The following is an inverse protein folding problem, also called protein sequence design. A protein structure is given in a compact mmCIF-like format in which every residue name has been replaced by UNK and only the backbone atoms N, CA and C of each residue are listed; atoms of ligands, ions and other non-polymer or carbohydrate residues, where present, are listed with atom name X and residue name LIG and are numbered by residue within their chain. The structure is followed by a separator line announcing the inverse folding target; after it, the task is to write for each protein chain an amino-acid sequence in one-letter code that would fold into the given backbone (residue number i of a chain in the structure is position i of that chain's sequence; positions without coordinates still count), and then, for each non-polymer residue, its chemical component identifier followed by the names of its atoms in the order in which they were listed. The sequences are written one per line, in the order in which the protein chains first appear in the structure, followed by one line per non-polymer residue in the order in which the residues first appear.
data_IF_371728237200
#
_entry.id   IF_371728237200
#
_cell.length_a   1.000
_cell.length_b   1.000
_cell.length_c   1.000
_cell.angle_alpha   90.00
_cell.angle_beta   90.00
_cell.angle_gamma   90.00
#
_symmetry.space_group_name_H-M   'P 1'
#
loop_
_entity.id
_entity.type
_entity.pdbx_description
1 polymer ?
#
# COMPACT_ATOMS: atom_id res chain seq x y z
N UNK A 1 -52.22 37.26 14.49
CA UNK A 1 -50.52 37.92 14.68
C UNK A 1 -49.75 36.66 14.98
N UNK A 2 -49.89 35.90 15.91
CA UNK A 2 -49.23 34.59 15.88
C UNK A 2 -48.70 33.43 14.72
N UNK A 3 -49.66 33.25 13.82
CA UNK A 3 -49.29 32.47 12.81
C UNK A 3 -48.12 32.95 11.54
N UNK A 4 -48.25 34.28 11.22
CA UNK A 4 -47.56 35.26 10.47
C UNK A 4 -46.21 34.65 10.96
N UNK A 5 -45.72 34.78 12.34
CA UNK A 5 -44.16 34.24 12.83
C UNK A 5 -43.77 33.43 12.66
N UNK A 6 -44.76 32.27 13.04
CA UNK A 6 -44.70 31.00 12.96
C UNK A 6 -43.92 29.99 11.15
N UNK A 7 -44.71 30.79 10.14
CA UNK A 7 -44.06 30.52 9.21
C UNK A 7 -42.95 31.08 8.08
N UNK A 8 -42.50 32.62 9.28
CA UNK A 8 -41.21 33.03 9.05
C UNK A 8 -40.17 32.04 9.86
N UNK A 9 -40.32 31.69 11.14
CA UNK A 9 -39.50 30.96 11.66
C UNK A 9 -39.49 29.90 11.04
N UNK A 10 -40.05 28.90 10.22
CA UNK A 10 -39.93 27.67 9.51
C UNK A 10 -38.98 28.35 8.08
N UNK A 11 -39.44 29.42 7.70
CA UNK A 11 -38.28 29.86 6.54
C UNK A 11 -37.60 29.63 6.54
N UNK A 12 -36.67 30.75 8.01
CA UNK A 12 -35.66 30.96 8.50
C UNK A 12 -34.72 29.51 8.64
N UNK A 13 -35.20 29.05 9.37
CA UNK A 13 -34.90 26.81 9.73
C UNK A 13 -34.69 26.16 8.35
N UNK A 14 -34.85 26.57 7.52
CA UNK A 14 -34.86 25.93 5.88
C UNK A 14 -33.02 26.17 5.16
N UNK A 15 -32.89 27.94 5.33
CA UNK A 15 -31.48 28.40 5.27
C UNK A 15 -30.65 27.96 6.11
N UNK A 16 -30.95 27.26 6.75
CA UNK A 16 -29.48 26.50 7.55
C UNK A 16 -29.05 25.45 7.79
N UNK A 17 -29.75 24.55 6.28
CA UNK A 17 -29.68 23.48 6.36
C UNK A 17 -28.97 23.84 5.16
N UNK A 18 -28.31 24.37 4.16
CA UNK A 18 -27.84 24.60 3.21
C UNK A 18 -26.49 25.22 2.86
N UNK A 19 -25.93 25.27 4.64
CA UNK A 19 -24.57 25.26 4.50
C UNK A 19 -23.11 25.18 5.00
N UNK A 20 -23.52 23.86 4.97
CA UNK A 20 -22.26 22.61 5.56
C UNK A 20 -21.84 21.87 4.15
N UNK A 21 -21.89 21.61 2.71
CA UNK A 21 -21.63 20.96 1.58
C UNK A 21 -20.25 21.34 1.05
N UNK A 22 -19.08 22.23 1.70
CA UNK A 22 -18.36 22.87 1.27
C UNK A 22 -17.09 22.48 2.08
N UNK A 23 -17.65 22.47 3.79
CA UNK A 23 -16.56 22.28 4.86
C UNK A 23 -16.22 20.17 4.73
N UNK A 24 -16.64 19.59 4.37
CA UNK A 24 -16.72 18.10 4.28
C UNK A 24 -15.82 17.93 3.54
N UNK A 25 -15.34 18.06 2.17
CA UNK A 25 -14.32 17.57 1.39
C UNK A 25 -12.77 17.72 2.53
N UNK A 26 -12.68 16.24 2.62
CA UNK A 26 -11.45 15.15 3.19
C UNK A 26 -10.39 15.64 2.26
N UNK A 27 -9.55 15.98 2.86
CA UNK A 27 -8.35 16.22 1.98
C UNK A 27 -7.59 15.42 2.73
N UNK A 28 -7.14 13.88 1.83
CA UNK A 28 -6.60 13.01 3.02
C UNK A 28 -5.01 13.89 2.79
N UNK A 29 -4.25 14.17 3.64
CA UNK A 29 -2.90 13.85 3.88
C UNK A 29 -1.86 12.48 3.80
N UNK A 30 -2.24 12.07 4.05
CA UNK A 30 -1.59 10.73 5.10
C UNK A 30 -1.65 9.98 3.36
N UNK A 31 -2.72 9.89 2.50
CA UNK A 31 -2.86 8.82 1.37
C UNK A 31 -1.79 9.27 -0.05
N UNK A 32 -1.14 8.87 -0.42
CA UNK A 32 -0.78 8.72 -1.72
C UNK A 32 -1.62 8.62 -3.00
N UNK A 33 -2.29 10.06 -3.63
CA UNK A 33 -3.25 10.45 -4.26
C UNK A 33 -2.84 10.28 -5.75
N UNK A 34 -2.98 9.78 -7.15
CA UNK A 34 -2.86 10.06 -8.04
C UNK A 34 -2.67 11.56 -8.56
N UNK A 35 -2.93 12.38 -8.12
CA UNK A 35 -2.77 14.21 -8.16
C UNK A 35 -1.42 14.12 -7.41
N UNK A 36 -1.09 14.10 -5.79
CA UNK A 36 0.33 13.84 -5.57
C UNK A 36 1.58 13.01 -6.38
N UNK A 37 1.40 11.68 -6.74
CA UNK A 37 1.97 11.20 -7.81
C UNK A 37 2.20 12.27 -9.32
N UNK A 38 1.73 13.00 -9.74
CA UNK A 38 1.70 13.38 -10.96
C UNK A 38 3.00 14.68 -10.57
N UNK A 39 3.10 15.11 -9.29
CA UNK A 39 3.86 16.09 -8.79
C UNK A 39 5.59 15.33 -8.91
N UNK A 40 6.23 16.81 -9.01
CA UNK A 40 7.62 16.37 -8.55
C UNK A 40 8.52 15.30 -7.51
N UNK A 41 7.22 16.64 -6.70
CA UNK A 41 7.83 16.82 -5.34
C UNK A 41 6.98 15.08 -4.96
N UNK A 42 6.28 14.95 -5.27
CA UNK A 42 5.25 13.40 -5.37
C UNK A 42 5.67 12.68 -5.56
N UNK A 43 6.41 12.32 -7.00
CA UNK A 43 7.30 11.36 -7.46
C UNK A 43 8.79 10.84 -6.58
N UNK A 44 9.44 11.99 -6.25
CA UNK A 44 10.10 11.34 -5.67
C UNK A 44 10.18 10.65 -3.81
N UNK A 45 8.89 11.33 -3.64
CA UNK A 45 8.53 11.55 -1.75
C UNK A 45 7.94 9.62 -1.91
N UNK A 46 6.87 9.37 -3.04
CA UNK A 46 6.80 7.96 -3.26
C UNK A 46 7.79 7.12 -3.46
N UNK A 47 9.16 7.17 -4.24
CA UNK A 47 10.02 6.70 -4.15
C UNK A 47 10.67 6.49 -2.97
N UNK A 48 10.58 7.45 -2.04
CA UNK A 48 11.34 7.29 -0.48
C UNK A 48 10.34 6.69 0.06
N UNK A 49 9.24 6.42 0.30
CA UNK A 49 8.27 5.52 1.10
C UNK A 49 8.29 4.42 0.37
N UNK A 50 8.19 3.94 -0.67
CA UNK A 50 8.69 2.35 -1.65
C UNK A 50 10.16 2.00 -0.51
N UNK A 51 11.36 2.54 -0.58
CA UNK A 51 12.69 2.38 0.48
C UNK A 51 12.02 2.42 1.88
N UNK A 52 11.15 3.29 2.49
CA UNK A 52 10.70 3.03 3.87
C UNK A 52 10.45 1.92 4.03
N UNK A 53 9.42 1.47 2.76
CA UNK A 53 8.75 0.06 2.89
C UNK A 53 9.75 -1.46 3.54
N UNK A 54 10.35 -0.89 2.99
CA UNK A 54 11.85 -2.26 2.98
C UNK A 54 12.43 -2.46 4.21
N UNK A 55 12.39 -1.12 4.74
CA UNK A 55 13.25 -0.66 6.04
C UNK A 55 11.91 -1.36 7.54
N UNK A 56 10.20 -1.14 6.68
CA UNK A 56 9.20 -1.21 7.76
C UNK A 56 9.32 -3.24 7.52
N UNK A 57 9.89 -3.63 6.46
CA UNK A 57 9.97 -5.24 6.48
C UNK A 57 10.88 -5.87 7.12
N UNK A 58 12.10 -5.52 6.66
CA UNK A 58 13.42 -5.81 6.96
C UNK A 58 14.11 -5.43 8.70
N UNK A 59 13.52 -4.44 8.55
CA UNK A 59 13.96 -3.81 10.07
C UNK A 59 12.74 -3.83 11.41
N UNK A 60 11.99 -4.87 11.08
CA UNK A 60 10.87 -5.26 12.08
C UNK A 60 10.73 -6.59 12.71
N UNK A 61 10.10 -6.85 13.61
CA UNK A 61 10.27 -8.38 14.32
C UNK A 61 9.51 -8.96 13.15
N UNK A 62 8.21 -8.71 12.34
CA UNK A 62 7.44 -9.55 11.30
C UNK A 62 7.99 -10.58 10.84
N UNK A 63 8.72 -9.98 9.99
CA UNK A 63 9.55 -10.50 8.79
C UNK A 63 11.22 -11.31 9.40
N UNK A 64 11.74 -10.95 10.58
CA UNK A 64 12.09 -11.55 11.08
C UNK A 64 11.30 -13.27 11.63
N UNK A 65 10.40 -13.38 12.84
CA UNK A 65 9.70 -13.99 12.93
C UNK A 65 9.32 -14.87 11.94
N UNK A 66 8.77 -14.58 10.73
CA UNK A 66 8.48 -15.48 9.50
C UNK A 66 9.72 -16.07 8.89
N UNK A 67 10.92 -15.62 8.65
CA UNK A 67 12.24 -16.23 8.41
C UNK A 67 12.94 -17.11 9.12
N UNK A 68 13.44 -16.56 10.76
CA UNK A 68 13.73 -17.34 11.23
C UNK A 68 13.64 -18.11 12.87
N UNK A 69 12.24 -17.46 13.03
CA UNK A 69 11.63 -18.50 14.50
C UNK A 69 10.92 -19.53 13.37
N UNK A 70 11.16 -20.70 14.92
CA UNK A 70 10.20 -22.04 14.69
C UNK A 70 11.68 -22.88 13.99
N UNK A 71 12.98 -22.57 13.68
CA UNK A 71 14.25 -23.09 12.93
C UNK A 71 14.85 -23.74 14.24
N UNK A 72 15.78 -24.77 14.08
CA UNK A 72 16.65 -25.65 15.12
C UNK A 72 17.12 -24.53 15.19
N UNK A 73 17.96 -23.51 15.47
CA UNK A 73 18.84 -22.33 15.83
C UNK A 73 17.65 -21.20 16.59
N UNK A 74 16.73 -20.99 16.45
CA UNK A 74 15.79 -19.61 16.81
C UNK A 74 14.85 -20.06 16.94
N UNK A 75 14.47 -20.04 18.28
CA UNK A 75 13.07 -20.12 19.26
C UNK A 75 12.74 -18.87 20.03
N UNK A 76 11.17 -18.63 19.97
CA UNK A 76 10.59 -17.61 20.75
C UNK A 76 10.97 -17.20 21.97
N UNK A 77 11.27 -16.17 22.60
CA UNK A 77 11.60 -15.99 23.84
C UNK A 77 9.71 -15.83 24.17
N UNK A 78 9.57 -15.59 25.59
CA UNK A 78 8.22 -15.50 25.83
C UNK A 78 7.09 -14.49 25.34
N UNK A 79 7.87 -13.60 24.45
CA UNK A 79 6.83 -12.75 24.77
C UNK A 79 6.73 -12.83 23.02
N UNK A 80 6.86 -13.89 22.40
CA UNK A 80 7.35 -13.82 21.06
C UNK A 80 5.78 -14.47 20.33
N UNK A 81 5.78 -14.55 18.92
CA UNK A 81 4.56 -15.69 18.30
C UNK A 81 4.88 -16.90 18.22
N UNK A 82 4.11 -17.56 19.40
CA UNK A 82 4.28 -19.03 19.38
C UNK A 82 3.87 -19.83 18.70
N UNK A 83 2.32 -18.92 17.63
CA UNK A 83 2.30 -19.94 16.60
C UNK A 83 2.83 -20.44 15.64
N UNK A 84 3.78 -19.16 15.22
CA UNK A 84 4.39 -19.68 14.04
C UNK A 84 5.69 -20.34 14.39
N UNK A 85 6.39 -20.04 15.75
CA UNK A 85 7.04 -20.96 16.27
C UNK A 85 7.03 -22.46 16.38
N UNK A 86 5.79 -23.00 17.04
CA UNK A 86 5.23 -24.25 16.40
C UNK A 86 4.37 -24.71 15.63
N UNK A 87 4.60 -23.92 14.55
CA UNK A 87 3.73 -24.41 13.16
C UNK A 87 2.35 -24.74 13.14
N UNK A 88 1.86 -24.25 14.95
CA UNK A 88 0.47 -24.72 15.05
C UNK A 88 -1.39 -24.06 14.26
N UNK A 89 -2.25 -24.79 14.48
CA UNK A 89 -3.39 -24.10 13.83
C UNK A 89 -3.95 -22.70 13.20
N UNK A 90 -2.88 -21.79 14.35
CA UNK A 90 -3.27 -20.64 14.81
C UNK A 90 -2.57 -19.87 13.51
N UNK A 91 -1.22 -20.34 13.03
CA UNK A 91 -0.18 -19.73 12.14
C UNK A 91 -0.80 -19.92 10.76
N UNK A 92 -1.70 -19.34 10.24
CA UNK A 92 -2.79 -19.19 8.98
C UNK A 92 -3.23 -17.68 8.76
N UNK A 93 -3.71 -17.27 7.87
CA UNK A 93 -4.38 -16.39 7.31
C UNK A 93 -4.92 -14.99 8.20
N UNK A 94 -5.26 -15.21 9.24
CA UNK A 94 -5.77 -14.43 10.70
C UNK A 94 -4.41 -14.04 11.06
N UNK A 95 -3.47 -14.29 11.07
CA UNK A 95 -2.28 -14.43 12.09
C UNK A 95 -2.19 -12.95 12.01
N UNK A 96 -1.76 -12.54 12.82
CA UNK A 96 -1.29 -10.53 12.44
C UNK A 96 0.45 -10.78 11.91
N UNK A 97 1.24 -11.67 12.20
CA UNK A 97 2.26 -11.44 11.83
C UNK A 97 2.44 -11.53 10.00
N UNK A 98 1.56 -12.53 9.82
CA UNK A 98 1.36 -13.29 8.28
C UNK A 98 0.91 -12.12 7.65
N UNK A 99 -0.52 -11.50 8.20
CA UNK A 99 -1.35 -10.16 7.32
C UNK A 99 -0.73 -9.38 7.49
N UNK A 100 0.39 -8.57 8.21
CA UNK A 100 0.97 -7.17 8.30
C UNK A 100 2.36 -7.54 7.42
N UNK A 101 2.82 -8.44 6.51
CA UNK A 101 3.87 -8.68 5.60
C UNK A 101 2.86 -8.54 4.21
N UNK A 102 2.08 -9.45 4.16
CA UNK A 102 1.08 -9.80 2.63
C UNK A 102 0.66 -7.96 2.42
N UNK A 103 -0.09 -7.38 3.96
CA UNK A 103 -0.20 -5.71 3.50
C UNK A 103 0.95 -5.05 3.38
N UNK A 104 1.67 -4.97 3.99
CA UNK A 104 3.14 -4.09 3.72
C UNK A 104 3.54 -4.13 2.24
N UNK A 105 3.69 -5.77 2.03
CA UNK A 105 4.42 -5.69 0.19
C UNK A 105 3.32 -5.36 -0.76
N UNK A 106 2.04 -5.45 -0.40
CA UNK A 106 0.99 -5.14 -1.35
C UNK A 106 0.98 -3.40 -1.35
N UNK A 107 1.06 -2.62 -0.07
CA UNK A 107 1.23 -1.56 -0.09
C UNK A 107 2.36 -0.65 -0.81
N UNK A 108 3.64 -1.78 -1.04
CA UNK A 108 4.76 -0.95 -1.34
C UNK A 108 4.95 -1.20 -2.54
N UNK A 109 4.43 -2.24 -3.04
CA UNK A 109 4.08 -2.96 -4.54
C UNK A 109 3.11 -1.38 -4.98
N UNK A 110 2.40 -1.09 -4.59
CA UNK A 110 1.04 -0.02 -5.06
C UNK A 110 1.75 1.62 -5.05
N UNK A 111 2.62 1.64 -4.26
CA UNK A 111 3.77 2.56 -3.88
C UNK A 111 4.21 2.88 -5.27
N UNK A 112 5.20 1.74 -5.78
CA UNK A 112 6.47 1.60 -6.93
C UNK A 112 5.21 1.71 -8.06
N UNK A 113 3.64 0.92 -8.43
CA UNK A 113 3.33 1.42 -9.34
C UNK A 113 2.90 2.15 -9.64
N UNK A 114 2.62 3.40 -8.47
CA UNK A 114 2.38 4.88 -8.82
C UNK A 114 3.30 5.77 -9.28
N UNK A 115 4.90 5.35 -8.49
CA UNK A 115 5.98 5.98 -9.08
C UNK A 115 6.35 5.48 -10.77
N UNK A 116 6.06 4.36 -11.27
CA UNK A 116 6.35 3.24 -12.23
C UNK A 116 5.47 4.45 -13.23
N UNK A 117 3.85 4.46 -12.89
CA UNK A 117 3.10 4.68 -14.02
C UNK A 117 2.56 6.54 -14.15
N UNK A 118 3.42 7.76 -13.53
CA UNK A 118 3.28 8.95 -12.87
C UNK A 118 4.44 9.19 -13.96
N UNK A 119 5.39 8.72 -13.75
CA UNK A 119 6.97 9.26 -14.49
C UNK A 119 6.64 9.75 -15.56
N UNK A 120 5.71 8.72 -17.09
CA UNK A 120 5.91 10.14 -17.90
C UNK A 120 5.09 11.68 -17.87
N UNK A 121 4.20 11.33 -16.68
CA UNK A 121 3.73 12.63 -16.59
C UNK A 121 4.47 13.96 -15.94
N UNK A 122 5.79 13.34 -15.41
CA UNK A 122 6.25 14.41 -14.66
C UNK A 122 6.91 15.49 -15.74
N UNK A 123 6.80 16.48 -15.09
CA UNK A 123 7.62 17.56 -16.08
C UNK A 123 8.78 18.41 -14.91
N UNK A 124 9.56 18.69 -15.44
CA UNK A 124 10.85 19.85 -14.77
C UNK A 124 11.74 18.49 -13.95
N UNK A 125 12.02 17.65 -14.54
CA UNK A 125 13.16 16.37 -14.10
C UNK A 125 13.47 15.98 -15.24
N UNK A 126 15.10 15.88 -15.55
CA UNK A 126 15.41 15.54 -16.30
C UNK A 126 15.25 13.84 -16.89
N UNK A 127 15.19 13.75 -17.90
CA UNK A 127 14.53 12.03 -18.00
C UNK A 127 15.56 11.38 -17.71
N UNK A 128 16.78 11.34 -17.62
CA UNK A 128 17.75 10.04 -16.86
C UNK A 128 17.56 10.44 -15.53
N UNK A 129 16.97 11.37 -14.80
CA UNK A 129 16.76 11.07 -13.03
C UNK A 129 15.40 10.46 -12.97
N UNK A 130 14.51 10.70 -14.02
CA UNK A 130 13.20 10.05 -13.98
C UNK A 130 13.32 8.59 -14.40
N UNK A 131 13.97 8.15 -15.39
CA UNK A 131 14.30 6.78 -15.88
C UNK A 131 14.98 5.85 -14.35
N UNK A 132 15.90 6.53 -13.66
CA UNK A 132 16.97 6.04 -12.70
C UNK A 132 15.83 6.15 -11.60
N UNK A 133 14.71 6.81 -11.07
CA UNK A 133 13.39 6.61 -10.30
C UNK A 133 12.88 5.28 -10.66
N UNK A 134 12.28 5.32 -12.23
CA UNK A 134 11.36 3.74 -12.51
C UNK A 134 12.42 2.77 -12.11
N UNK A 135 13.57 2.84 -12.49
CA UNK A 135 14.26 1.52 -12.60
C UNK A 135 14.41 1.31 -10.76
N UNK A 136 14.54 2.43 -10.41
CA UNK A 136 14.40 1.98 -8.88
C UNK A 136 14.01 1.27 -8.06
N UNK A 137 12.13 2.15 -8.80
CA UNK A 137 10.86 1.44 -8.10
C UNK A 137 10.77 0.09 -9.03
N UNK A 138 11.20 -0.04 -9.87
CA UNK A 138 10.82 -1.37 -10.68
C UNK A 138 11.74 -2.70 -9.66
N UNK A 139 12.48 -2.30 -9.39
CA UNK A 139 13.82 -3.37 -8.64
C UNK A 139 12.49 -3.19 -7.29
N UNK A 140 12.33 -2.48 -6.76
CA UNK A 140 12.03 -2.62 -5.39
C UNK A 140 10.30 -2.85 -5.44
N UNK A 141 10.08 -2.89 -6.23
CA UNK A 141 8.52 -3.91 -6.29
C UNK A 141 9.15 -5.11 -6.83
N UNK A 142 9.85 -5.39 -7.86
CA UNK A 142 10.35 -6.85 -7.81
C UNK A 142 10.77 -7.77 -6.41
N UNK A 143 11.28 -6.90 -5.63
CA UNK A 143 11.87 -7.24 -4.15
C UNK A 143 9.94 -7.64 -3.52
N UNK A 144 9.36 -6.87 -3.32
CA UNK A 144 8.50 -6.75 -2.82
C UNK A 144 7.61 -8.46 -3.11
N UNK A 145 7.83 -8.32 -4.28
CA UNK A 145 7.16 -9.69 -5.23
C UNK A 145 7.61 -10.65 -4.87
N UNK A 146 9.23 -10.99 -4.84
CA UNK A 146 9.75 -11.57 -4.27
C UNK A 146 9.78 -12.79 -3.07
N UNK A 147 9.64 -11.62 -1.87
CA UNK A 147 8.93 -11.85 -0.75
C UNK A 147 7.30 -12.72 -0.63
N UNK A 148 6.87 -12.34 -1.30
CA UNK A 148 4.86 -12.74 -1.45
C UNK A 148 5.65 -13.95 -2.02
N UNK A 149 6.26 -14.00 -2.91
CA UNK A 149 5.55 -15.56 -3.34
C UNK A 149 7.00 -16.70 -2.80
N UNK A 150 8.03 -16.09 -1.91
CA UNK A 150 8.61 -17.37 -0.82
C UNK A 150 7.74 -17.63 -0.26
N UNK A 151 6.55 -16.74 0.57
CA UNK A 151 5.64 -17.01 1.80
C UNK A 151 4.57 -17.81 1.05
N UNK A 152 3.70 -17.40 0.02
CA UNK A 152 2.71 -17.44 -0.36
C UNK A 152 2.52 -18.33 -2.11
N UNK A 153 3.77 -18.46 -2.81
CA UNK A 153 3.71 -19.38 -4.11
C UNK A 153 3.18 -17.95 -4.92
N UNK A 154 1.78 -18.76 -5.59
CA UNK A 154 0.75 -18.08 -6.48
C UNK A 154 0.61 -16.99 -5.77
N UNK A 155 0.62 -15.42 -6.44
CA UNK A 155 0.23 -14.46 -5.84
C UNK A 155 -0.42 -13.48 -6.72
N UNK A 156 -1.60 -12.45 -6.27
CA UNK A 156 -2.08 -11.15 -7.64
C UNK A 156 -1.02 -10.93 -7.99
N UNK A 157 -0.87 -10.56 -9.28
CA UNK A 157 -0.05 -9.51 -9.53
C UNK A 157 -0.54 -8.22 -9.91
N UNK A 158 -0.61 -7.48 -9.58
CA UNK A 158 -0.98 -5.85 -9.58
C UNK A 158 0.30 -4.91 -10.41
N UNK A 159 -0.24 -4.68 -11.67
CA UNK A 159 0.91 -3.83 -12.52
C UNK A 159 0.38 -2.49 -12.52
N UNK A 160 -0.68 -1.83 -12.22
CA UNK A 160 -0.92 -0.86 -12.48
C UNK A 160 -1.36 -0.23 -10.93
N UNK A 161 -1.20 1.28 -10.99
CA UNK A 161 -1.79 1.79 -9.65
C UNK A 161 -3.06 1.99 -8.99
N UNK A 162 -3.38 1.40 -7.89
CA UNK A 162 -4.68 1.13 -7.24
C UNK A 162 -5.07 2.58 -6.67
N UNK A 163 -6.32 3.24 -7.17
CA UNK A 163 -7.05 3.87 -6.30
C UNK A 163 -7.96 3.54 -5.31
N UNK A 164 -8.63 2.60 -5.19
CA UNK A 164 -9.30 1.71 -4.56
C UNK A 164 -9.46 0.26 -4.87
N UNK A 165 -9.98 -0.41 -4.20
CA UNK A 165 -10.15 -1.37 -3.70
C UNK A 165 -10.29 -2.02 -4.61
N UNK A 166 -9.73 -3.54 -5.03
CA UNK A 166 -9.99 -4.73 -6.08
C UNK A 166 -10.23 -6.01 -5.53
N UNK A 167 -11.90 -6.49 -5.75
CA UNK A 167 -12.47 -7.32 -5.35
C UNK A 167 -12.44 -8.73 -5.77
N UNK A 168 -12.18 -8.52 -7.36
CA UNK A 168 -12.05 -9.78 -8.35
C UNK A 168 -10.35 -9.78 -8.31
N UNK A 169 -9.73 -10.39 -7.11
CA UNK A 169 -8.40 -10.71 -7.29
C UNK A 169 -7.97 -12.45 -8.00
N UNK A 170 -7.10 -12.49 -9.09
CA UNK A 170 -6.97 -13.69 -9.54
C UNK A 170 -5.53 -14.08 -8.94
N UNK A 171 -5.21 -15.10 -8.92
CA UNK A 171 -3.56 -15.75 -8.31
C UNK A 171 -3.10 -15.74 -9.78
N UNK A 172 -1.98 -15.43 -9.92
CA UNK A 172 -0.87 -15.40 -11.27
C UNK A 172 0.28 -16.03 -10.16
N UNK A 173 0.71 -17.72 -11.38
CA UNK A 173 0.98 -18.66 -11.10
C UNK A 173 2.46 -18.21 -11.02
N UNK A 174 3.27 -18.85 -9.98
CA UNK A 174 4.67 -17.81 -9.30
C UNK A 174 5.54 -18.03 -10.53
N UNK A 175 6.21 -18.93 -12.04
CA UNK A 175 6.70 -18.97 -12.84
C UNK A 175 6.03 -17.59 -13.78
N UNK A 176 5.09 -17.02 -13.51
CA UNK A 176 4.75 -16.22 -14.40
C UNK A 176 5.22 -14.63 -13.94
N UNK A 177 4.65 -14.89 -12.41
CA UNK A 177 5.29 -14.05 -11.32
C UNK A 177 6.87 -13.44 -11.90
N UNK A 178 7.43 -14.08 -11.75
CA UNK A 178 9.40 -14.10 -12.00
C UNK A 178 9.43 -13.59 -13.64
N UNK A 179 8.77 -14.69 -14.40
CA UNK A 179 8.97 -13.80 -15.67
C UNK A 179 8.62 -12.51 -16.07
N UNK A 180 7.49 -11.70 -15.19
CA UNK A 180 7.49 -10.61 -15.24
C UNK A 180 7.87 -9.50 -14.19
N UNK A 181 8.72 -10.06 -13.31
CA UNK A 181 9.81 -9.22 -12.56
C UNK A 181 10.91 -9.12 -13.29
N UNK A 182 11.58 -10.34 -14.19
CA UNK A 182 12.78 -10.35 -15.14
C UNK A 182 12.75 -9.68 -15.77
N UNK A 183 11.40 -9.32 -16.59
CA UNK A 183 11.41 -8.31 -17.55
C UNK A 183 11.57 -7.45 -17.90
N UNK A 184 12.17 -6.45 -19.11
CA UNK A 184 12.64 -5.03 -18.48
C UNK A 184 11.79 -4.09 -19.11
N UNK A 185 10.21 -4.64 -19.09
CA UNK A 185 8.82 -3.59 -19.51
C UNK A 185 8.94 -2.68 -18.09
#
# INVERSE_FOLDING_TARGET
MKKKYSCLFSLLSILFISACNKQLREEPHSILTPEFFATTQGFQRGLDAAYAGTRNLWGTQNLFTMTVIGTDEFYTGKDGNNDINKYNSNYNTSNGTVAAIWKECYTNINTCNGVIEYAPKITGLPDEQKGRNVAEAKFLRANFYFLLVQFWGDVTLNRNFQTAPVTSATRTPLAEVYMTLLSRT
#
